data_IF_338743070553
#
_entry.id   IF_338743070553
#
_cell.length_a   1.000
_cell.length_b   1.000
_cell.length_c   1.000
_cell.angle_alpha   90.00
_cell.angle_beta   90.00
_cell.angle_gamma   90.00
#
_symmetry.space_group_name_H-M   'P 1'
#
loop_
_entity.id
_entity.type
_entity.pdbx_description
1 polymer ?
#
# COMPACT_ATOMS: atom_id res chain seq x y z
N UNK A 1 -12.85 9.51 1.60
CA UNK A 1 -13.22 8.33 1.15
C UNK A 1 -13.30 7.47 3.33
N UNK A 2 -14.24 6.58 3.35
CA UNK A 2 -14.59 5.86 4.82
C UNK A 2 -14.06 4.48 4.42
N UNK A 3 -12.92 4.19 4.95
CA UNK A 3 -12.44 2.91 4.78
C UNK A 3 -12.48 1.72 5.98
N UNK A 4 -12.42 0.46 6.13
CA UNK A 4 -12.48 -0.51 6.73
C UNK A 4 -11.05 -0.81 7.00
N UNK A 5 -10.77 -0.67 8.66
CA UNK A 5 -9.38 -1.23 8.91
C UNK A 5 -9.17 -2.94 8.48
N UNK A 6 -7.57 -2.92 9.13
CA UNK A 6 -7.52 -4.65 9.08
C UNK A 6 -6.11 -4.61 9.47
N UNK A 7 -5.70 -5.83 9.73
CA UNK A 7 -4.29 -5.78 10.47
C UNK A 7 -3.28 -6.26 8.97
N UNK A 8 -2.41 -6.43 8.98
CA UNK A 8 -0.97 -6.37 8.77
C UNK A 8 -0.79 -7.29 7.45
N UNK A 9 -0.51 -7.60 6.78
CA UNK A 9 -0.25 -9.29 5.57
C UNK A 9 0.13 -10.58 6.05
N UNK A 10 1.18 -10.20 7.70
CA UNK A 10 1.78 -10.99 8.14
C UNK A 10 1.12 -11.57 9.28
N UNK A 11 -0.18 -10.94 9.73
CA UNK A 11 -1.32 -11.56 10.73
C UNK A 11 -2.21 -11.98 9.97
N UNK A 12 -2.55 -11.35 8.78
CA UNK A 12 -3.71 -11.84 8.01
C UNK A 12 -3.77 -11.89 6.43
N UNK A 13 -2.98 -12.88 6.01
CA UNK A 13 -2.75 -12.95 4.75
C UNK A 13 -3.96 -13.40 3.80
N UNK A 14 -4.99 -13.23 4.46
CA UNK A 14 -6.71 -12.80 3.59
C UNK A 14 -7.12 -11.51 3.37
N UNK A 15 -6.78 -10.31 3.92
CA UNK A 15 -6.57 -9.37 3.83
C UNK A 15 -8.25 -8.93 4.24
N UNK A 16 -8.55 -9.90 5.22
CA UNK A 16 -9.86 -9.50 6.07
C UNK A 16 -10.01 -8.26 6.55
N UNK A 17 -11.33 -7.84 6.56
CA UNK A 17 -11.71 -6.05 6.96
C UNK A 17 -12.05 -6.40 8.47
N UNK A 18 -11.18 -5.49 9.22
CA UNK A 18 -12.38 -5.22 10.61
C UNK A 18 -13.66 -5.20 10.87
N UNK A 19 -14.22 -6.30 11.50
CA UNK A 19 -15.43 -5.67 11.78
C UNK A 19 -16.25 -4.74 12.41
N UNK A 20 -15.01 -3.92 13.18
CA UNK A 20 -15.52 -2.75 14.63
C UNK A 20 -14.02 -1.80 14.07
N UNK A 21 -13.59 -1.82 13.00
CA UNK A 21 -12.48 -0.15 13.49
C UNK A 21 -12.62 0.03 11.66
N UNK A 22 -13.20 1.27 11.67
CA UNK A 22 -12.55 1.84 10.35
C UNK A 22 -12.08 3.70 10.58
N UNK A 23 -11.31 3.97 9.42
CA UNK A 23 -10.81 5.07 9.16
C UNK A 23 -11.40 5.94 8.22
N UNK A 24 -11.13 7.62 8.66
CA UNK A 24 -11.68 8.40 7.50
C UNK A 24 -9.94 8.69 6.78
N UNK A 25 -10.31 9.26 5.46
CA UNK A 25 -9.21 9.18 4.71
C UNK A 25 -9.03 10.88 4.52
N UNK A 26 -7.65 11.36 5.57
CA UNK A 26 -7.25 12.50 5.63
C UNK A 26 -6.07 12.77 4.42
N UNK A 27 -5.98 13.16 3.10
CA UNK A 27 -5.20 13.15 2.77
C UNK A 27 -4.70 14.93 2.23
N UNK A 28 -3.11 14.66 1.43
CA UNK A 28 -2.85 15.93 1.03
C UNK A 28 -3.24 15.72 -0.56
N UNK A 29 -2.68 16.99 -1.45
CA UNK A 29 -2.32 16.85 -2.70
C UNK A 29 -1.64 17.10 -2.87
N UNK A 30 -1.01 16.32 -4.17
CA UNK A 30 0.45 15.74 -4.32
C UNK A 30 0.79 16.53 -6.32
N UNK A 31 2.07 17.09 -6.05
CA UNK A 31 2.67 17.40 -7.44
C UNK A 31 2.79 16.36 -8.33
N UNK A 32 2.57 16.43 -9.93
CA UNK A 32 2.89 15.42 -10.83
C UNK A 32 4.38 14.62 -10.79
N UNK A 33 5.26 15.31 -10.28
CA UNK A 33 6.39 14.65 -10.10
C UNK A 33 6.77 13.77 -8.85
N UNK A 34 5.51 14.23 -7.82
CA UNK A 34 5.78 13.48 -6.48
C UNK A 34 4.62 11.81 -6.94
N UNK A 35 4.26 12.06 -7.61
CA UNK A 35 2.74 10.51 -8.30
C UNK A 35 3.96 10.01 -9.14
N UNK A 36 4.65 10.75 -10.26
CA UNK A 36 5.85 9.80 -10.75
C UNK A 36 7.06 8.89 -9.70
N UNK A 37 6.92 9.78 -8.92
CA UNK A 37 7.84 8.90 -7.75
C UNK A 37 7.52 7.96 -7.07
N UNK A 38 6.28 7.79 -6.86
CA UNK A 38 5.37 7.05 -6.29
C UNK A 38 5.40 5.64 -7.07
N UNK A 39 4.76 5.86 -9.10
CA UNK A 39 5.24 4.48 -9.24
C UNK A 39 6.02 4.30 -9.90
N UNK A 40 7.15 5.06 -9.58
CA UNK A 40 8.95 4.20 -9.52
C UNK A 40 8.75 3.03 -8.40
N UNK A 41 8.43 4.24 -7.43
CA UNK A 41 8.71 3.10 -6.11
C UNK A 41 7.59 1.80 -6.30
N UNK A 42 6.72 1.99 -6.45
CA UNK A 42 5.60 0.77 -6.17
C UNK A 42 6.13 -0.08 -7.69
N UNK A 43 6.86 0.38 -8.58
CA UNK A 43 7.67 -0.58 -10.07
C UNK A 43 8.71 -0.94 -8.96
N UNK A 44 9.01 -0.35 -8.52
CA UNK A 44 10.68 -1.09 -7.55
C UNK A 44 10.40 -2.70 -5.99
N UNK A 45 8.82 -1.99 -5.84
CA UNK A 45 8.31 -3.17 -4.77
C UNK A 45 8.04 -4.22 -5.53
N UNK A 46 7.15 -4.03 -6.78
CA UNK A 46 6.78 -5.06 -7.55
C UNK A 46 8.26 -6.10 -7.82
N UNK A 47 8.73 -5.21 -8.68
CA UNK A 47 10.18 -5.90 -9.20
C UNK A 47 10.87 -6.81 -7.69
N UNK A 48 10.92 -6.09 -6.38
CA UNK A 48 11.31 -6.76 -5.09
C UNK A 48 10.72 -8.49 -5.03
N UNK A 49 9.43 -8.09 -4.96
CA UNK A 49 7.94 -9.32 -4.32
C UNK A 49 8.15 -10.23 -5.51
N UNK A 50 8.38 -9.99 -6.92
CA UNK A 50 8.69 -11.30 -7.94
C UNK A 50 9.84 -11.31 -7.40
N UNK A 51 11.02 -11.00 -7.52
CA UNK A 51 12.25 -11.54 -7.51
C UNK A 51 11.89 -12.55 -6.38
N UNK A 52 11.82 -12.04 -5.19
CA UNK A 52 11.67 -12.73 -3.93
C UNK A 52 10.97 -14.23 -4.07
N UNK A 53 9.60 -13.94 -4.94
CA UNK A 53 8.87 -15.25 -4.64
C UNK A 53 9.91 -16.07 -6.02
N UNK A 54 10.42 -15.98 -7.18
CA UNK A 54 11.21 -16.22 -7.77
C UNK A 54 12.65 -17.56 -6.71
N UNK A 55 13.11 -16.33 -5.71
CA UNK A 55 13.94 -16.82 -4.96
C UNK A 55 13.66 -17.96 -4.60
N UNK A 56 12.01 -17.80 -3.84
CA UNK A 56 11.72 -18.73 -3.19
C UNK A 56 11.43 -20.62 -3.56
N UNK A 57 11.06 -19.96 -4.92
CA UNK A 57 11.28 -20.97 -5.80
C UNK A 57 12.01 -21.88 -6.25
N UNK A 58 13.16 -21.60 -6.25
CA UNK A 58 14.44 -21.26 -6.59
C UNK A 58 15.42 -21.91 -4.87
N UNK A 59 14.62 -21.96 -4.21
CA UNK A 59 15.50 -21.92 -2.96
C UNK A 59 16.59 -23.43 -2.81
N UNK A 60 15.97 -24.74 -3.21
CA UNK A 60 16.86 -25.61 -3.08
C UNK A 60 18.24 -25.59 -3.68
N UNK A 61 17.89 -24.65 -5.25
CA UNK A 61 19.05 -24.65 -6.41
C UNK A 61 20.01 -23.77 -5.25
N UNK A 62 19.42 -22.40 -4.87
CA UNK A 62 20.58 -21.47 -4.37
C UNK A 62 21.07 -22.39 -3.25
N UNK A 63 20.60 -22.84 -2.42
CA UNK A 63 21.18 -23.97 -1.43
C UNK A 63 22.51 -24.47 -1.79
N UNK A 64 21.87 -25.75 -2.86
CA UNK A 64 22.65 -26.14 -3.38
C UNK A 64 23.88 -25.65 -3.98
N UNK A 65 23.98 -24.49 -5.01
CA UNK A 65 24.84 -24.22 -5.48
C UNK A 65 25.79 -23.25 -4.00
N UNK A 66 25.43 -22.81 -2.53
CA UNK A 66 25.87 -22.58 -1.57
C UNK A 66 26.79 -23.68 -1.11
N UNK A 67 26.23 -24.73 -0.74
CA UNK A 67 26.75 -25.69 -0.38
C UNK A 67 27.82 -26.26 -0.86
N UNK A 68 27.90 -26.11 -2.15
CA UNK A 68 29.18 -26.44 -2.93
C UNK A 68 30.07 -25.87 -3.50
N UNK A 69 29.77 -24.10 -2.59
CA UNK A 69 30.86 -23.01 -2.80
C UNK A 69 30.80 -22.65 -4.42
N UNK A 70 29.85 -22.74 -5.43
CA UNK A 70 29.68 -22.73 -6.88
C UNK A 70 29.37 -21.32 -6.87
N UNK A 71 30.23 -20.45 -6.55
CA UNK A 71 29.47 -19.06 -7.19
C UNK A 71 29.35 -18.24 -8.51
N UNK A 72 30.23 -19.33 -9.14
CA UNK A 72 29.36 -19.00 -10.53
C UNK A 72 28.14 -19.25 -11.12
N UNK A 73 27.69 -20.62 -10.57
CA UNK A 73 26.54 -20.71 -10.82
C UNK A 73 24.94 -20.19 -10.03
N UNK A 74 25.62 -20.06 -8.67
CA UNK A 74 25.04 -19.02 -8.45
C UNK A 74 24.96 -17.40 -8.78
N UNK A 75 25.73 -17.04 -9.23
CA UNK A 75 25.79 -15.99 -9.94
C UNK A 75 24.81 -15.64 -11.53
N UNK A 76 25.19 -16.59 -12.36
CA UNK A 76 24.53 -17.04 -13.54
C UNK A 76 22.56 -17.18 -12.71
N UNK A 77 22.11 -17.94 -11.68
CA UNK A 77 20.83 -17.76 -11.41
C UNK A 77 20.82 -16.88 -11.40
N UNK A 78 21.21 -16.13 -10.58
CA UNK A 78 20.95 -14.88 -9.87
C UNK A 78 20.64 -13.44 -11.54
N UNK A 79 21.50 -13.82 -12.51
CA UNK A 79 20.96 -13.25 -13.46
C UNK A 79 19.95 -13.21 -14.30
N UNK A 80 19.40 -15.14 -14.01
CA UNK A 80 18.10 -15.56 -14.94
C UNK A 80 17.27 -15.07 -14.23
N UNK A 81 17.12 -15.06 -12.52
CA UNK A 81 15.79 -14.98 -11.84
C UNK A 81 15.65 -13.23 -11.74
N UNK A 82 16.69 -12.40 -12.22
CA UNK A 82 16.80 -10.70 -12.63
C UNK A 82 15.89 -10.43 -13.70
N UNK A 83 16.51 -11.55 -15.03
CA UNK A 83 15.77 -10.85 -15.89
C UNK A 83 14.48 -11.84 -16.37
N UNK A 84 14.20 -12.95 -15.24
CA UNK A 84 12.71 -13.52 -15.73
C UNK A 84 11.90 -12.31 -15.26
N UNK A 85 12.38 -11.74 -13.57
CA UNK A 85 11.54 -10.61 -12.97
C UNK A 85 11.12 -9.67 -13.87
N UNK A 86 11.99 -9.11 -14.79
CA UNK A 86 11.93 -8.27 -15.67
C UNK A 86 10.90 -8.26 -16.72
N UNK A 87 10.73 -9.65 -17.14
CA UNK A 87 9.94 -10.53 -18.24
C UNK A 87 8.64 -10.21 -17.45
N UNK A 88 8.50 -10.93 -16.31
CA UNK A 88 6.96 -10.99 -15.62
C UNK A 88 6.52 -9.70 -15.07
N UNK A 89 7.65 -8.39 -14.96
CA UNK A 89 7.05 -7.30 -14.57
C UNK A 89 6.47 -6.43 -15.78
N UNK A 90 7.41 -7.15 -17.01
CA UNK A 90 6.66 -6.23 -17.99
C UNK A 90 5.47 -6.88 -18.72
N UNK A 91 4.95 -8.37 -18.34
CA UNK A 91 4.11 -8.76 -18.73
C UNK A 91 2.50 -8.52 -17.70
N UNK A 92 2.46 -8.64 -16.58
CA UNK A 92 2.01 -7.97 -15.52
C UNK A 92 1.52 -6.30 -16.19
N UNK A 93 2.41 -5.36 -16.58
CA UNK A 93 2.55 -3.68 -16.39
C UNK A 93 2.82 -3.83 -14.95
N UNK A 94 3.97 -2.74 -15.26
CA UNK A 94 4.43 -1.32 -13.91
C UNK A 94 3.08 -0.82 -13.95
N UNK A 95 3.18 -0.53 -12.43
CA UNK A 95 1.81 0.22 -11.80
C UNK A 95 1.73 1.88 -12.27
N UNK A 96 0.54 2.12 -12.54
CA UNK A 96 0.39 3.29 -12.88
C UNK A 96 -0.80 4.36 -12.60
N UNK A 97 -0.50 5.38 -12.04
CA UNK A 97 -2.09 5.95 -12.08
C UNK A 97 -2.78 6.39 -13.01
N UNK A 98 -4.36 6.23 -13.32
CA UNK A 98 -4.54 6.56 -14.32
C UNK A 98 -4.63 8.05 -14.47
N UNK A 99 -5.08 8.64 -15.56
CA UNK A 99 -5.53 10.08 -15.42
C UNK A 99 -6.25 10.47 -14.53
N UNK A 100 -7.56 9.70 -14.18
CA UNK A 100 -7.85 10.28 -13.25
C UNK A 100 -7.92 10.29 -11.78
N UNK A 101 -7.15 9.04 -11.00
CA UNK A 101 -6.54 9.57 -10.35
C UNK A 101 -5.46 9.98 -10.28
N UNK A 102 -4.50 10.46 -11.18
CA UNK A 102 -3.97 12.11 -11.64
C UNK A 102 -4.37 12.99 -10.94
N UNK A 103 -5.65 13.00 -11.66
CA UNK A 103 -6.40 14.53 -11.72
C UNK A 103 -6.85 14.97 -10.27
N UNK A 104 -7.23 13.56 -9.25
CA UNK A 104 -7.77 13.49 -8.07
C UNK A 104 -6.97 13.81 -6.82
N UNK A 105 -5.50 13.05 -7.53
CA UNK A 105 -4.59 13.50 -6.19
C UNK A 105 -3.82 15.13 -6.37
N UNK A 106 -4.20 15.50 -7.48
CA UNK A 106 -3.33 16.43 -7.42
C UNK A 106 -4.38 18.25 -6.91
N UNK A 107 -5.54 17.74 -7.32
CA UNK A 107 -6.43 18.58 -7.04
C UNK A 107 -7.40 18.36 -5.87
N UNK A 108 -7.79 17.12 -5.52
CA UNK A 108 -8.39 17.16 -4.61
C UNK A 108 -7.54 16.42 -3.21
N UNK A 109 -6.37 15.42 -3.36
CA UNK A 109 -5.85 14.98 -2.73
C UNK A 109 -5.85 13.53 -2.43
N UNK A 110 -5.44 12.42 -1.40
CA UNK A 110 -5.81 11.56 -0.95
C UNK A 110 -4.32 10.59 -0.22
N UNK A 111 -4.69 9.77 -0.43
CA UNK A 111 -3.59 8.57 0.12
C UNK A 111 -3.16 7.68 -0.71
N UNK A 112 -2.55 7.35 -1.89
CA UNK A 112 -2.31 7.56 -3.07
C UNK A 112 -1.84 5.56 -2.91
N UNK A 113 -1.32 5.53 -1.85
CA UNK A 113 -0.25 4.16 -1.75
C UNK A 113 -1.25 3.89 -0.24
N UNK A 114 -2.65 4.10 -0.73
CA UNK A 114 -3.67 2.86 0.26
C UNK A 114 -4.94 2.22 -0.55
N UNK A 115 -4.48 2.77 -1.61
CA UNK A 115 -5.26 2.28 -2.97
C UNK A 115 -5.48 0.81 -3.16
N UNK A 116 -5.95 0.06 -3.09
CA UNK A 116 -6.39 -1.09 -3.29
C UNK A 116 -5.94 -2.70 -2.04
N UNK A 117 -5.57 -1.87 -1.48
CA UNK A 117 -5.14 -2.19 0.10
C UNK A 117 -6.02 -2.11 1.07
N UNK A 118 -7.17 -1.40 1.10
CA UNK A 118 -8.57 -1.59 2.00
C UNK A 118 -9.84 -1.41 1.20
N UNK A 119 -10.71 -1.66 2.25
CA UNK A 119 -12.23 -1.54 1.49
C UNK A 119 -12.78 -0.42 2.21
N UNK A 120 -12.66 0.64 0.74
CA UNK A 120 -13.85 1.94 1.14
C UNK A 120 -15.26 1.51 0.49
N UNK A 121 -15.98 2.16 1.93
CA UNK A 121 -17.72 1.54 2.02
C UNK A 121 -18.54 2.70 2.24
N UNK A 122 -17.57 4.16 1.86
CA UNK A 122 -18.31 5.07 2.46
C UNK A 122 -17.27 6.56 1.93
N UNK A 123 -18.06 7.82 1.90
CA UNK A 123 -17.22 9.10 1.93
C UNK A 123 -18.41 10.10 2.97
N UNK A 124 -17.35 10.89 2.91
CA UNK A 124 -17.74 11.84 3.87
C UNK A 124 -18.74 13.13 3.19
N UNK A 125 -19.71 13.33 3.62
CA UNK A 125 -20.77 14.02 2.83
C UNK A 125 -20.87 15.08 3.68
N UNK A 126 -20.42 15.41 4.40
CA UNK A 126 -20.59 17.08 5.82
C UNK A 126 -19.76 16.94 6.28
N UNK A 127 -19.55 18.02 6.97
CA UNK A 127 -18.51 17.96 8.39
C UNK A 127 -16.96 17.88 8.11
N UNK A 128 -16.77 18.08 6.55
CA UNK A 128 -14.97 17.61 7.12
C UNK A 128 -14.30 18.64 7.48
N UNK A 129 -15.16 19.82 8.30
CA UNK A 129 -13.80 20.64 8.89
C UNK A 129 -14.01 19.93 10.47
N UNK A 130 -15.17 18.75 10.52
CA UNK A 130 -14.87 18.10 11.98
C UNK A 130 -13.68 17.67 11.95
N UNK A 131 -13.70 16.84 10.65
CA UNK A 131 -12.79 15.42 10.44
C UNK A 131 -11.45 16.40 10.56
N UNK A 132 -10.93 17.47 10.23
CA UNK A 132 -9.64 18.47 9.92
C UNK A 132 -9.24 18.78 11.41
N UNK A 133 -10.48 19.12 12.09
CA UNK A 133 -9.58 19.35 13.51
C UNK A 133 -9.64 18.45 14.72
N UNK A 134 -10.13 16.40 13.86
CA UNK A 134 -9.56 15.47 15.01
C UNK A 134 -8.04 15.51 14.34
N UNK A 135 -7.86 15.77 12.95
CA UNK A 135 -6.64 15.50 12.33
C UNK A 135 -5.91 16.34 12.99
N UNK A 136 -5.81 17.34 13.66
CA UNK A 136 -5.26 18.48 13.82
C UNK A 136 -5.29 18.51 15.13
N UNK A 137 -5.68 17.36 16.04
CA UNK A 137 -5.64 17.58 17.25
C UNK A 137 -4.67 17.35 18.37
N UNK A 138 -3.86 17.95 19.33
CA UNK A 138 -3.07 17.40 19.87
C UNK A 138 -2.63 15.81 20.26
N UNK A 139 -1.79 15.23 20.40
CA UNK A 139 -1.97 13.90 19.90
C UNK A 139 -0.47 13.36 21.15
N UNK A 140 -0.91 12.42 22.12
CA UNK A 140 0.00 11.44 23.01
C UNK A 140 0.84 10.78 21.68
N UNK A 141 1.85 9.61 22.54
CA UNK A 141 2.78 8.84 21.89
C UNK A 141 1.50 7.35 21.06
N UNK A 142 1.82 7.40 19.88
CA UNK A 142 0.92 6.55 19.15
C UNK A 142 -0.28 6.90 18.60
N UNK A 143 0.30 8.44 18.19
CA UNK A 143 -1.28 8.95 17.91
C UNK A 143 -2.52 9.26 18.30
N UNK A 144 -2.59 9.11 19.42
CA UNK A 144 -3.82 9.05 20.85
C UNK A 144 -3.48 10.62 20.55
N UNK A 145 -5.29 10.45 20.75
CA UNK A 145 -5.19 12.40 20.84
C UNK A 145 -5.53 12.17 22.72
N UNK A 146 -5.23 13.60 22.89
CA UNK A 146 -4.85 13.69 24.52
C UNK A 146 -6.00 14.01 25.59
N UNK A 147 -7.06 14.74 24.36
CA UNK A 147 -8.67 14.39 24.91
C UNK A 147 -9.22 13.56 24.09
N UNK A 148 -10.14 13.03 24.66
CA UNK A 148 -10.75 11.82 23.94
C UNK A 148 -12.06 12.47 23.18
N UNK A 149 -12.00 12.26 21.90
CA UNK A 149 -13.00 12.43 21.13
C UNK A 149 -14.22 11.75 20.88
N UNK A 150 -15.14 11.85 21.49
CA UNK A 150 -16.34 11.08 21.72
C UNK A 150 -16.91 11.34 20.33
N UNK A 151 -17.83 9.67 20.12
CA UNK A 151 -18.63 9.94 18.79
C UNK A 151 -19.77 9.28 19.08
N UNK A 152 -20.86 9.45 18.36
CA UNK A 152 -21.95 8.45 18.55
C UNK A 152 -22.39 8.33 16.76
N UNK A 153 -22.61 7.38 16.81
CA UNK A 153 -23.08 6.65 15.58
C UNK A 153 -24.56 6.27 15.72
N UNK A 154 -25.45 6.65 14.59
CA UNK A 154 -26.51 6.12 14.61
C UNK A 154 -26.95 6.15 12.63
N UNK A 155 -27.64 5.26 12.85
CA UNK A 155 -28.28 5.19 11.05
C UNK A 155 -29.70 6.57 11.10
N UNK A 156 -29.25 7.04 9.67
CA UNK A 156 -30.39 8.20 9.37
C UNK A 156 -31.11 7.07 8.90
N UNK A 157 -32.47 7.25 8.76
CA UNK A 157 -33.30 6.86 7.96
C UNK A 157 -33.95 8.19 6.70
N UNK A 158 -34.08 7.57 5.40
CA UNK A 158 -34.68 8.60 4.59
C UNK A 158 -36.00 8.96 4.75
#
# INVERSE_FOLDING_TARGET
ALSAARLGDEVNPERESSGSQFYIVWGKTYKQNELKQMEKQMGMQMEQNIFNQLAKEHHDEIMNFRRNRDREGLMKLQDELVDETKKRCKEQGYPKFTEEQQKAYTKIGGTPFLDNQYTVFGEVEEGLDIVEKIQNCETLRGDRPKEDVSMQISVIEE
#
